data_IF_783329683243
#
_entry.id   IF_783329683243
#
_cell.length_a   1.000
_cell.length_b   1.000
_cell.length_c   1.000
_cell.angle_alpha   90.00
_cell.angle_beta   90.00
_cell.angle_gamma   90.00
#
_symmetry.space_group_name_H-M   'P 1'
#
loop_
_entity.id
_entity.type
_entity.pdbx_description
1 polymer ?
#
# COMPACT_ATOMS: atom_id res chain seq x y z
N UNK A 1 -20.86 -98.52 40.92
CA UNK A 1 -20.77 -96.81 40.85
C UNK A 1 -19.21 -97.02 39.78
N UNK A 2 -19.99 -96.60 38.47
CA UNK A 2 -19.22 -95.89 37.58
C UNK A 2 -19.88 -95.15 36.13
N UNK A 3 -19.64 -94.01 36.63
CA UNK A 3 -20.41 -93.31 35.69
C UNK A 3 -19.63 -93.14 34.38
N UNK A 4 -19.91 -93.98 33.47
CA UNK A 4 -19.56 -93.50 31.84
C UNK A 4 -20.49 -92.70 31.01
N UNK A 5 -20.22 -91.05 31.18
CA UNK A 5 -20.41 -90.43 30.10
C UNK A 5 -19.87 -90.65 28.95
N UNK A 6 -20.60 -91.08 27.77
CA UNK A 6 -19.90 -91.32 26.53
C UNK A 6 -20.56 -90.16 25.87
N UNK A 7 -19.06 -89.58 25.51
CA UNK A 7 -18.79 -88.38 24.76
C UNK A 7 -19.65 -88.05 23.47
N UNK A 8 -20.64 -86.83 23.37
CA UNK A 8 -20.90 -86.61 22.00
C UNK A 8 -20.09 -85.91 21.24
N UNK A 9 -19.14 -86.71 20.34
CA UNK A 9 -18.55 -86.14 18.99
C UNK A 9 -19.94 -85.28 18.60
N UNK A 10 -19.11 -84.14 18.78
CA UNK A 10 -19.34 -82.89 17.59
C UNK A 10 -18.25 -82.50 16.67
N UNK A 11 -18.59 -83.19 15.35
CA UNK A 11 -17.43 -82.70 14.29
C UNK A 11 -18.58 -81.35 14.17
N UNK A 12 -17.61 -80.33 13.88
CA UNK A 12 -18.07 -79.51 13.63
C UNK A 12 -17.90 -79.30 11.88
N UNK A 13 -18.59 -79.18 11.29
CA UNK A 13 -18.86 -79.51 9.47
C UNK A 13 -17.66 -77.96 9.28
N UNK A 14 -16.26 -78.37 8.86
CA UNK A 14 -14.95 -78.13 8.16
C UNK A 14 -15.20 -77.72 7.22
N UNK A 15 -16.34 -78.29 6.11
CA UNK A 15 -16.23 -78.12 4.52
C UNK A 15 -16.65 -77.01 4.57
N UNK A 16 -18.08 -76.02 5.07
CA UNK A 16 -18.50 -75.41 4.93
C UNK A 16 -17.88 -74.02 5.00
N UNK A 17 -17.01 -74.14 5.93
CA UNK A 17 -15.70 -72.93 6.25
C UNK A 17 -15.22 -72.35 5.42
N UNK A 18 -14.13 -73.21 5.04
CA UNK A 18 -13.13 -73.04 3.80
C UNK A 18 -13.23 -73.20 2.57
N UNK A 19 -14.78 -73.51 2.43
CA UNK A 19 -15.23 -72.51 0.95
C UNK A 19 -15.49 -70.82 1.28
N UNK A 20 -16.38 -70.79 1.97
CA UNK A 20 -15.96 -69.29 2.67
C UNK A 20 -14.77 -68.74 2.73
N UNK A 21 -14.00 -69.26 3.19
CA UNK A 21 -12.77 -68.50 3.80
C UNK A 21 -11.68 -68.08 2.78
N UNK A 22 -12.14 -69.31 1.58
CA UNK A 22 -11.37 -69.07 0.04
C UNK A 22 -11.86 -68.09 -1.08
N UNK A 23 -13.00 -67.90 -0.79
CA UNK A 23 -13.96 -67.10 -1.63
C UNK A 23 -13.52 -65.77 -0.42
N UNK A 24 -13.54 -65.66 0.40
CA UNK A 24 -13.26 -64.62 0.80
C UNK A 24 -11.92 -63.87 0.99
N UNK A 25 -10.81 -64.86 1.05
CA UNK A 25 -9.35 -64.29 0.66
C UNK A 25 -9.35 -63.50 -0.72
N UNK A 26 -10.10 -64.60 -1.90
CA UNK A 26 -10.22 -64.10 -3.11
C UNK A 26 -10.52 -62.35 -3.15
N UNK A 27 -11.75 -61.69 -2.55
CA UNK A 27 -12.12 -61.04 -2.54
C UNK A 27 -11.27 -60.03 -1.77
N UNK A 28 -10.83 -60.69 -0.95
CA UNK A 28 -9.39 -59.68 0.02
C UNK A 28 -8.47 -58.88 -0.70
N UNK A 29 -8.30 -60.01 -1.73
CA UNK A 29 -7.19 -60.17 -2.63
C UNK A 29 -7.09 -59.09 -3.94
N UNK A 30 -8.79 -59.26 -4.14
CA UNK A 30 -9.20 -57.91 -5.66
C UNK A 30 -9.51 -56.94 -5.00
N UNK A 31 -9.94 -56.35 -3.53
CA UNK A 31 -9.82 -55.31 -2.94
C UNK A 31 -8.06 -54.68 -2.66
N UNK A 32 -7.51 -55.28 -2.57
CA UNK A 32 -6.05 -54.66 -1.94
C UNK A 32 -5.34 -54.67 -3.22
N UNK A 33 -5.17 -55.02 -4.28
CA UNK A 33 -5.40 -55.28 -5.83
C UNK A 33 -6.27 -53.55 -6.25
N UNK A 34 -7.01 -53.47 -6.44
CA UNK A 34 -7.83 -52.25 -6.19
C UNK A 34 -7.54 -51.16 -5.74
N UNK A 35 -6.97 -50.94 -4.33
CA UNK A 35 -6.73 -49.98 -3.31
C UNK A 35 -5.48 -49.64 -4.16
N UNK A 36 -4.51 -50.67 -4.05
CA UNK A 36 -3.37 -50.34 -4.71
C UNK A 36 -2.94 -49.50 -6.13
N UNK A 37 -4.01 -50.11 -7.24
CA UNK A 37 -4.39 -48.81 -8.67
C UNK A 37 -4.62 -47.49 -7.63
N UNK A 38 -5.42 -47.41 -6.97
CA UNK A 38 -6.25 -46.13 -6.83
C UNK A 38 -5.04 -45.39 -6.00
N UNK A 39 -4.76 -45.94 -5.37
CA UNK A 39 -3.52 -45.17 -4.60
C UNK A 39 -2.48 -44.70 -5.43
N UNK A 40 -1.95 -44.88 -7.05
CA UNK A 40 -0.79 -45.22 -7.44
C UNK A 40 -1.83 -44.07 -9.05
N UNK A 41 -3.18 -44.23 -9.18
CA UNK A 41 -3.58 -43.25 -9.61
C UNK A 41 -3.74 -41.68 -8.32
N UNK A 42 -4.09 -41.79 -7.57
CA UNK A 42 -4.06 -40.53 -6.74
C UNK A 42 -2.73 -39.94 -6.70
N UNK A 43 -1.77 -40.80 -6.85
CA UNK A 43 -0.29 -40.57 -6.74
C UNK A 43 0.14 -39.90 -7.97
N UNK A 44 -0.69 -40.21 -9.26
CA UNK A 44 0.19 -39.43 -10.41
C UNK A 44 -1.00 -38.41 -10.76
N UNK A 45 -2.12 -38.11 -10.23
CA UNK A 45 -3.06 -36.80 -10.41
C UNK A 45 -2.34 -35.84 -9.54
N UNK A 46 -1.74 -36.54 -7.97
CA UNK A 46 -0.91 -35.40 -7.35
C UNK A 46 0.32 -34.59 -7.97
N UNK A 47 0.58 -35.54 -9.07
CA UNK A 47 1.87 -34.79 -9.64
C UNK A 47 1.44 -33.70 -10.68
N UNK A 48 0.21 -34.44 -11.65
CA UNK A 48 -0.55 -33.71 -12.50
C UNK A 48 -0.91 -32.67 -12.01
N UNK A 49 -1.32 -32.42 -11.14
CA UNK A 49 -1.66 -31.29 -10.49
C UNK A 49 -1.03 -30.28 -10.21
N UNK A 50 0.73 -30.77 -9.41
CA UNK A 50 1.64 -30.15 -8.85
C UNK A 50 2.13 -29.17 -10.49
N UNK A 51 2.44 -30.41 -11.46
CA UNK A 51 2.66 -29.55 -13.02
C UNK A 51 1.74 -28.63 -13.11
N UNK A 52 0.42 -28.63 -13.64
CA UNK A 52 -0.44 -27.56 -13.53
C UNK A 52 -0.24 -26.50 -12.59
N UNK A 53 0.12 -26.66 -11.64
CA UNK A 53 0.13 -25.67 -10.54
C UNK A 53 1.25 -24.54 -11.13
N UNK A 54 2.54 -24.91 -11.60
CA UNK A 54 3.50 -24.92 -12.20
C UNK A 54 3.67 -24.41 -13.58
N UNK A 55 2.68 -24.56 -14.39
CA UNK A 55 2.66 -24.17 -15.42
C UNK A 55 1.30 -22.97 -15.52
N UNK A 56 0.92 -22.35 -14.33
CA UNK A 56 -0.22 -21.73 -14.39
C UNK A 56 0.63 -20.01 -13.88
N UNK A 57 1.94 -20.54 -12.98
CA UNK A 57 2.75 -19.85 -12.29
C UNK A 57 3.58 -19.25 -13.71
N UNK A 58 4.30 -19.99 -14.47
CA UNK A 58 4.71 -19.84 -15.76
C UNK A 58 3.89 -19.18 -16.81
N UNK A 59 2.89 -19.23 -16.83
CA UNK A 59 2.14 -18.30 -17.44
C UNK A 59 1.49 -17.20 -17.65
N UNK A 60 1.61 -17.23 -15.76
CA UNK A 60 1.00 -15.61 -15.09
C UNK A 60 2.72 -14.58 -14.97
N UNK A 61 3.57 -15.61 -15.38
CA UNK A 61 4.90 -14.63 -15.78
C UNK A 61 5.04 -14.44 -16.99
N UNK A 62 4.44 -15.26 -17.57
CA UNK A 62 4.83 -14.80 -19.10
C UNK A 62 3.63 -13.60 -19.71
N UNK A 63 2.66 -13.75 -19.13
CA UNK A 63 1.34 -12.80 -19.48
C UNK A 63 1.79 -11.27 -18.59
N UNK A 64 2.70 -11.42 -17.49
CA UNK A 64 3.04 -9.69 -16.64
C UNK A 64 4.23 -9.51 -18.03
N UNK A 65 5.03 -10.37 -18.36
CA UNK A 65 5.82 -9.74 -19.50
C UNK A 65 5.44 -9.42 -20.52
N UNK A 66 4.51 -9.99 -21.04
CA UNK A 66 3.70 -9.38 -22.47
C UNK A 66 2.97 -7.89 -22.23
N UNK A 67 2.91 -7.13 -20.87
CA UNK A 67 2.50 -5.65 -21.11
C UNK A 67 3.19 -5.06 -20.48
N UNK A 68 3.81 -3.97 -21.56
CA UNK A 68 5.04 -3.10 -21.18
C UNK A 68 4.34 -2.45 -20.11
N UNK A 69 5.26 -2.75 -18.85
CA UNK A 69 4.93 -1.79 -17.54
C UNK A 69 4.85 -3.09 -16.76
N UNK A 70 4.98 -4.03 -17.04
CA UNK A 70 5.23 -4.87 -15.75
C UNK A 70 6.47 -5.85 -15.29
N UNK A 71 7.25 -5.47 -16.54
CA UNK A 71 8.81 -5.76 -16.17
C UNK A 71 9.19 -4.62 -15.68
N UNK A 72 9.65 -5.23 -14.36
CA UNK A 72 10.85 -4.41 -13.46
C UNK A 72 10.53 -3.05 -13.31
N UNK A 73 9.25 -2.65 -13.01
CA UNK A 73 8.63 -0.96 -11.78
C UNK A 73 9.30 -1.12 -10.77
N UNK A 74 9.38 -2.40 -9.92
CA UNK A 74 10.49 -2.06 -8.60
C UNK A 74 12.22 -1.67 -8.43
N UNK A 75 12.69 -1.25 -9.47
CA UNK A 75 13.80 -0.96 -9.86
C UNK A 75 14.16 0.07 -10.41
N UNK A 76 12.77 1.00 -10.78
CA UNK A 76 13.33 2.42 -11.12
C UNK A 76 12.60 3.19 -9.99
N UNK A 77 10.84 2.88 -9.80
CA UNK A 77 10.08 4.04 -8.87
C UNK A 77 10.48 3.44 -7.02
N UNK A 78 9.95 4.27 -6.55
CA UNK A 78 10.34 4.18 -4.88
C UNK A 78 9.39 3.43 -4.31
N UNK A 79 9.76 2.63 -3.40
CA UNK A 79 8.40 1.61 -2.65
C UNK A 79 8.37 2.10 -1.37
N UNK A 80 6.66 2.03 -1.19
CA UNK A 80 6.37 2.69 -0.17
C UNK A 80 6.83 3.39 1.09
N UNK A 81 7.59 2.15 1.69
CA UNK A 81 8.46 2.61 2.65
C UNK A 81 9.58 3.28 2.47
N UNK A 82 10.10 3.67 1.47
CA UNK A 82 11.34 4.82 0.91
C UNK A 82 10.81 6.22 0.55
N UNK A 83 9.02 6.06 -0.11
CA UNK A 83 8.38 7.24 -0.08
C UNK A 83 7.87 7.51 1.76
N UNK A 84 7.84 6.65 2.60
CA UNK A 84 7.45 6.82 4.13
C UNK A 84 8.79 7.61 4.76
N UNK A 85 9.86 7.12 4.27
CA UNK A 85 10.85 7.64 4.56
C UNK A 85 11.09 9.26 4.47
N UNK A 86 11.34 9.51 2.90
CA UNK A 86 11.26 10.52 2.14
C UNK A 86 10.38 11.99 2.83
N UNK A 87 9.24 11.41 2.94
CA UNK A 87 7.72 12.08 3.72
C UNK A 87 8.89 12.80 4.87
N UNK A 88 8.98 11.84 5.42
CA UNK A 88 9.66 12.34 7.14
C UNK A 88 11.04 12.75 7.41
N UNK A 89 11.79 13.37 6.36
CA UNK A 89 12.91 13.08 6.28
C UNK A 89 12.68 14.97 5.70
N UNK A 90 11.35 15.41 4.84
CA UNK A 90 11.05 16.66 4.20
C UNK A 90 10.53 17.46 5.44
N UNK A 91 9.93 16.38 6.41
CA UNK A 91 8.87 17.09 7.40
C UNK A 91 10.46 17.48 8.67
N UNK A 92 11.66 17.14 8.96
CA UNK A 92 12.24 17.30 9.81
C UNK A 92 13.21 18.32 8.92
N UNK A 93 13.59 18.45 7.71
CA UNK A 93 14.86 19.15 7.36
C UNK A 93 14.11 19.83 6.16
N UNK A 94 13.74 19.71 5.70
CA UNK A 94 13.15 20.90 4.23
C UNK A 94 11.90 22.08 4.98
N UNK A 95 11.22 21.09 5.83
CA UNK A 95 10.13 21.54 6.58
C UNK A 95 10.50 22.25 7.81
N UNK A 96 11.79 22.26 8.30
CA UNK A 96 12.41 22.75 9.34
C UNK A 96 13.28 24.18 8.79
N UNK A 97 13.64 24.31 7.66
CA UNK A 97 15.11 24.82 6.98
C UNK A 97 13.80 26.02 7.32
N UNK A 98 13.00 26.27 6.41
CA UNK A 98 11.80 26.80 5.43
C UNK A 98 11.01 27.67 6.64
N UNK A 99 10.72 26.90 7.78
CA UNK A 99 9.58 27.02 8.77
C UNK A 99 10.84 28.53 9.47
N UNK A 100 12.28 28.25 9.73
CA UNK A 100 13.09 29.41 11.09
C UNK A 100 13.07 29.99 10.21
N UNK A 101 14.12 29.74 9.40
CA UNK A 101 14.95 30.74 8.05
C UNK A 101 14.07 31.79 7.12
N UNK A 102 12.96 31.35 7.07
CA UNK A 102 12.37 32.24 6.58
C UNK A 102 11.09 32.43 7.17
N UNK A 103 10.24 31.35 7.02
CA UNK A 103 8.53 31.80 7.83
C UNK A 103 8.33 32.48 8.76
N UNK A 104 9.03 32.19 9.94
CA UNK A 104 9.36 32.75 11.33
C UNK A 104 9.39 34.24 11.22
N UNK A 105 10.57 34.65 10.34
CA UNK A 105 11.12 35.65 10.19
C UNK A 105 10.33 36.54 9.47
N UNK A 106 9.32 36.02 8.66
CA UNK A 106 8.47 37.59 7.30
C UNK A 106 7.16 37.11 7.95
N UNK A 107 6.47 36.12 8.68
CA UNK A 107 4.86 36.03 8.97
C UNK A 107 4.68 35.50 10.38
N UNK A 108 3.30 35.97 10.71
CA UNK A 108 2.71 35.50 12.14
C UNK A 108 2.34 34.41 11.73
N UNK A 109 1.76 33.49 12.89
CA UNK A 109 0.94 31.72 12.54
C UNK A 109 0.16 31.74 11.63
N UNK A 110 -0.27 32.39 11.46
CA UNK A 110 -1.88 32.41 10.26
C UNK A 110 -1.17 32.60 9.29
N UNK A 111 -0.04 33.33 8.79
CA UNK A 111 0.58 33.36 7.74
C UNK A 111 1.66 32.09 7.25
N UNK A 112 2.13 31.47 8.57
CA UNK A 112 2.72 29.98 7.86
C UNK A 112 1.92 29.11 8.01
N UNK A 113 0.78 28.99 8.66
CA UNK A 113 -0.63 28.04 8.68
C UNK A 113 -1.20 28.15 7.01
N UNK A 114 -1.04 29.03 6.48
CA UNK A 114 -1.93 29.57 5.41
C UNK A 114 -0.73 29.32 4.04
N UNK A 115 0.43 29.75 4.46
CA UNK A 115 1.99 29.08 3.35
C UNK A 115 1.84 27.53 3.26
N UNK A 116 1.90 26.73 4.34
CA UNK A 116 2.05 25.26 4.40
C UNK A 116 0.19 24.37 3.00
N UNK A 117 -0.49 25.14 4.25
CA UNK A 117 -2.18 24.90 3.59
C UNK A 117 -2.42 24.83 2.22
N UNK A 118 -1.82 26.41 1.43
CA UNK A 118 -2.11 26.91 0.05
C UNK A 118 -1.03 26.30 -0.70
N UNK A 119 0.34 25.61 -0.44
CA UNK A 119 1.38 24.63 -0.93
C UNK A 119 0.83 23.44 -1.35
N UNK A 120 0.67 22.65 -0.26
CA UNK A 120 -0.19 21.13 -0.46
C UNK A 120 -1.28 21.96 -1.60
N UNK A 121 -2.68 22.10 -1.29
CA UNK A 121 -3.82 22.28 -1.75
C UNK A 121 -3.29 22.50 -3.35
N UNK A 122 -2.73 23.63 -3.25
CA UNK A 122 -2.37 24.16 -5.09
C UNK A 122 -1.82 23.14 -5.72
N UNK A 123 -0.78 21.71 -5.39
CA UNK A 123 0.04 21.15 -5.60
C UNK A 123 -0.79 20.11 -5.99
N UNK A 124 -2.01 19.51 -4.85
CA UNK A 124 -2.84 18.46 -4.96
C UNK A 124 -3.38 19.01 -6.51
N UNK A 125 -3.92 19.92 -6.45
CA UNK A 125 -4.94 20.61 -7.57
C UNK A 125 -4.16 20.31 -8.99
N UNK A 126 -2.91 20.87 -8.90
CA UNK A 126 -2.56 20.35 -10.01
C UNK A 126 -2.16 18.88 -10.89
N UNK A 127 -2.14 18.00 -9.28
CA UNK A 127 -1.74 16.51 -9.70
C UNK A 127 -3.01 16.12 -10.20
N UNK A 128 -4.31 16.32 -9.94
CA UNK A 128 -5.71 16.29 -10.24
C UNK A 128 -5.93 16.78 -11.47
N UNK A 129 -5.74 17.83 -11.64
CA UNK A 129 -6.29 18.61 -12.98
C UNK A 129 -5.50 17.68 -14.51
N UNK A 130 -4.18 17.38 -13.95
CA UNK A 130 -3.26 16.38 -15.04
C UNK A 130 -3.87 15.18 -15.22
N UNK A 131 -4.39 14.54 -13.81
CA UNK A 131 -4.94 13.13 -14.08
C UNK A 131 -6.83 12.80 -14.38
N UNK A 132 -7.40 13.80 -13.87
CA UNK A 132 -8.95 13.98 -14.02
C UNK A 132 -9.33 13.59 -15.68
N UNK A 133 -9.14 14.44 -16.26
CA UNK A 133 -9.53 14.47 -17.70
C UNK A 133 -8.89 12.81 -18.30
N UNK A 134 -7.67 12.57 -18.07
CA UNK A 134 -7.28 10.99 -18.44
C UNK A 134 -8.02 10.31 -17.65
N UNK A 135 -8.79 9.93 -16.26
CA UNK A 135 -9.74 8.88 -16.30
C UNK A 135 -10.65 9.33 -16.31
N UNK A 136 -11.71 11.01 -16.71
CA UNK A 136 -12.58 10.71 -17.03
C UNK A 136 -12.93 10.03 -18.85
N UNK A 137 -11.76 10.52 -19.75
CA UNK A 137 -11.98 9.76 -21.29
C UNK A 137 -11.46 8.39 -21.09
N UNK A 138 -10.84 8.04 -20.32
CA UNK A 138 -10.94 5.82 -19.99
C UNK A 138 -12.17 5.42 -19.90
N UNK A 139 -12.78 6.38 -18.32
CA UNK A 139 -14.59 5.40 -18.06
C UNK A 139 -15.19 5.77 -19.31
N UNK A 140 -15.26 7.02 -19.99
CA UNK A 140 -15.92 7.85 -21.08
C UNK A 140 -16.07 6.32 -22.28
N UNK A 141 -14.77 5.85 -22.82
CA UNK A 141 -14.64 5.35 -24.02
C UNK A 141 -14.68 3.78 -23.77
N UNK A 142 -14.16 3.20 -21.93
CA UNK A 142 -14.48 2.18 -21.88
C UNK A 142 -15.83 1.85 -21.47
N UNK A 143 -16.82 2.70 -21.17
CA UNK A 143 -18.02 2.42 -20.72
C UNK A 143 -18.12 2.38 -19.30
N UNK A 144 -16.88 2.49 -18.59
CA UNK A 144 -16.65 2.37 -16.65
C UNK A 144 -17.37 3.27 -15.97
N UNK A 145 -18.13 2.89 -15.10
CA UNK A 145 -18.50 3.58 -14.08
C UNK A 145 -17.73 4.09 -13.00
N UNK A 146 -16.37 3.55 -13.22
CA UNK A 146 -15.38 3.98 -11.87
C UNK A 146 -14.18 3.17 -12.64
N UNK A 147 -13.07 3.53 -12.52
CA UNK A 147 -11.44 2.79 -12.89
C UNK A 147 -11.07 2.75 -11.12
N UNK A 148 -11.41 1.05 -10.91
CA UNK A 148 -11.08 0.38 -9.55
C UNK A 148 -10.25 -0.60 -9.43
N UNK A 149 -9.64 -1.43 -8.59
CA UNK A 149 -8.93 -2.64 -8.72
C UNK A 149 -8.23 -3.07 -10.09
N UNK A 150 -8.19 -4.16 -10.63
CA UNK A 150 -7.16 -4.45 -11.58
C UNK A 150 -6.75 -3.86 -12.51
N UNK A 151 -7.77 -2.47 -13.18
CA UNK A 151 -7.50 -1.70 -14.22
C UNK A 151 -6.54 -0.37 -13.69
N UNK A 152 -6.95 0.15 -12.69
CA UNK A 152 -6.50 1.27 -11.75
C UNK A 152 -5.06 0.64 -11.14
N UNK A 153 -4.91 -0.45 -10.84
CA UNK A 153 -3.32 -0.94 -10.97
C UNK A 153 -2.18 -1.29 -11.90
N UNK A 154 -3.03 -1.93 -13.06
CA UNK A 154 -2.54 -1.75 -14.32
C UNK A 154 -1.82 -0.34 -14.58
N UNK A 155 -3.04 0.75 -14.54
CA UNK A 155 -2.33 2.16 -14.88
C UNK A 155 -1.30 2.63 -14.01
N UNK A 156 -1.54 2.86 -12.33
CA UNK A 156 -0.45 2.94 -11.35
C UNK A 156 1.15 2.54 -12.16
N UNK A 157 0.88 1.08 -12.27
CA UNK A 157 2.28 0.46 -12.66
C UNK A 157 2.79 1.05 -13.93
N UNK A 158 2.15 1.29 -14.60
CA UNK A 158 2.15 2.24 -16.22
C UNK A 158 2.98 3.84 -15.51
N UNK A 159 2.34 3.98 -14.91
CA UNK A 159 2.34 5.25 -14.50
C UNK A 159 4.05 5.47 -13.58
N UNK A 160 4.33 4.33 -12.87
CA UNK A 160 5.54 4.22 -12.00
C UNK A 160 6.86 3.78 -13.34
N UNK A 161 6.28 3.26 -14.17
CA UNK A 161 7.69 2.82 -15.24
C UNK A 161 7.93 4.34 -16.08
N UNK A 162 7.24 5.54 -15.91
CA UNK A 162 7.51 6.29 -16.96
C UNK A 162 7.45 7.72 -16.13
N UNK A 163 7.10 7.51 -14.53
CA UNK A 163 6.86 8.59 -13.47
C UNK A 163 7.77 10.06 -13.52
N UNK A 164 9.12 9.90 -13.82
CA UNK A 164 9.69 11.25 -14.36
C UNK A 164 9.42 11.73 -15.43
N UNK A 165 9.51 11.16 -16.67
CA UNK A 165 8.97 12.03 -17.89
C UNK A 165 6.69 12.40 -17.25
N UNK A 166 6.05 11.65 -16.95
CA UNK A 166 4.86 12.56 -16.66
C UNK A 166 5.14 13.43 -15.22
N UNK A 167 6.02 13.24 -14.39
CA UNK A 167 6.30 14.70 -13.48
C UNK A 167 6.19 15.96 -14.03
N UNK A 168 7.80 16.15 -15.05
CA UNK A 168 7.81 16.93 -15.82
C UNK A 168 7.05 17.97 -16.54
N UNK A 169 5.81 16.47 -17.26
CA UNK A 169 4.80 17.17 -17.78
C UNK A 169 3.40 18.05 -16.79
N UNK A 170 3.46 17.06 -15.72
CA UNK A 170 2.63 17.20 -14.35
C UNK A 170 2.84 18.79 -13.94
N UNK A 171 4.19 19.01 -13.53
CA UNK A 171 4.73 19.95 -12.92
C UNK A 171 5.09 20.97 -13.71
N UNK A 172 4.67 21.14 -14.74
CA UNK A 172 5.08 22.33 -15.93
C UNK A 172 4.49 23.95 -15.04
N UNK A 173 3.19 24.13 -14.59
CA UNK A 173 3.39 25.14 -13.96
C UNK A 173 3.63 25.50 -12.65
N UNK A 174 3.85 24.46 -11.85
CA UNK A 174 4.48 24.54 -10.43
C UNK A 174 4.99 26.15 -10.29
N UNK A 175 6.23 26.43 -11.30
CA UNK A 175 6.52 27.58 -10.71
C UNK A 175 5.73 29.12 -10.70
N UNK A 176 5.00 28.95 -11.30
CA UNK A 176 4.02 29.80 -11.26
C UNK A 176 2.88 30.13 -9.73
N UNK A 177 2.70 28.95 -9.43
CA UNK A 177 1.50 28.81 -8.12
C UNK A 177 3.16 29.34 -6.85
N UNK A 178 4.61 28.51 -7.17
CA UNK A 178 5.16 29.50 -6.05
C UNK A 178 5.78 30.86 -5.98
N UNK A 179 5.67 31.88 -6.87
CA UNK A 179 6.02 32.96 -7.69
C UNK A 179 3.93 33.58 -6.91
N UNK A 180 3.22 33.12 -7.16
CA UNK A 180 2.18 33.69 -6.44
C UNK A 180 2.17 33.88 -5.31
N UNK A 181 2.56 32.64 -4.65
CA UNK A 181 2.11 32.10 -3.36
C UNK A 181 3.09 33.17 -2.88
N UNK A 182 4.28 33.36 -2.61
CA UNK A 182 5.44 34.03 -2.52
C UNK A 182 5.38 35.63 -2.68
N UNK A 183 4.39 36.07 -3.72
CA UNK A 183 3.84 37.52 -3.58
C UNK A 183 2.63 37.82 -2.86
N UNK A 184 1.97 37.08 -2.50
CA UNK A 184 1.05 37.50 -1.65
C UNK A 184 1.40 37.30 -0.68
N UNK A 185 1.98 36.70 -0.10
CA UNK A 185 2.76 36.58 1.23
C UNK A 185 4.20 37.74 1.24
N UNK A 186 4.40 38.18 0.43
CA UNK A 186 5.75 38.69 0.67
C UNK A 186 7.42 38.30 1.01
N UNK A 187 7.24 37.64 0.44
CA UNK A 187 8.45 36.07 1.16
C UNK A 187 9.67 36.65 0.18
N UNK A 188 10.79 36.92 0.75
CA UNK A 188 12.27 37.24 0.11
C UNK A 188 13.04 36.18 -0.57
N UNK A 189 12.93 34.97 0.15
CA UNK A 189 13.71 34.19 0.23
C UNK A 189 13.71 32.98 -1.17
N UNK A 190 13.98 33.20 -2.09
CA UNK A 190 13.51 32.49 -3.41
C UNK A 190 14.00 30.94 -3.71
N UNK A 191 15.34 30.79 -2.73
CA UNK A 191 15.81 29.58 -3.35
C UNK A 191 15.34 28.94 -1.55
N UNK A 192 14.96 28.86 -0.78
CA UNK A 192 14.22 28.40 0.24
C UNK A 192 13.40 27.78 -0.41
N UNK A 193 12.05 28.20 -0.59
CA UNK A 193 10.98 28.48 -1.26
C UNK A 193 11.03 27.51 -2.63
N UNK A 194 11.69 27.69 -3.55
CA UNK A 194 11.92 27.05 -4.29
C UNK A 194 12.38 25.40 -4.75
N UNK A 195 13.24 25.13 -3.29
CA UNK A 195 13.96 23.47 -3.12
C UNK A 195 12.31 23.15 -2.20
N UNK A 196 12.02 24.08 -1.56
CA UNK A 196 10.87 23.30 -0.47
C UNK A 196 9.49 22.65 -1.54
N UNK A 197 8.93 23.74 -2.54
CA UNK A 197 8.12 23.27 -3.40
C UNK A 197 8.61 22.35 -4.37
N UNK A 198 9.66 22.63 -4.87
CA UNK A 198 10.24 21.25 -5.91
C UNK A 198 10.12 19.96 -5.07
N UNK A 199 10.45 19.95 -3.37
CA UNK A 199 10.50 18.19 -2.60
C UNK A 199 8.83 18.01 -2.48
N UNK A 200 8.22 19.04 -2.11
CA UNK A 200 6.89 18.93 -2.01
C UNK A 200 6.14 18.49 -2.99
N UNK A 201 6.52 19.15 -4.39
CA UNK A 201 5.71 18.26 -5.76
C UNK A 201 5.89 17.13 -5.85
N UNK A 202 7.64 16.46 -6.05
CA UNK A 202 7.83 15.69 -6.19
C UNK A 202 7.13 14.61 -5.50
N UNK A 203 7.03 14.50 -3.83
CA UNK A 203 6.46 13.53 -2.94
C UNK A 203 5.12 13.76 -3.10
N UNK A 204 4.37 14.48 -3.20
CA UNK A 204 2.76 14.43 -3.26
C UNK A 204 2.98 13.73 -4.86
N UNK A 205 3.52 13.89 -5.83
CA UNK A 205 3.35 13.36 -6.96
C UNK A 205 3.33 12.11 -6.85
N UNK A 206 4.73 11.61 -6.02
CA UNK A 206 5.10 10.25 -6.31
C UNK A 206 3.99 9.44 -5.28
N UNK A 207 3.10 10.02 -3.87
CA UNK A 207 2.25 9.29 -3.00
C UNK A 207 1.29 9.23 -4.58
N UNK A 208 0.70 10.07 -5.19
CA UNK A 208 -0.52 9.80 -5.43
C UNK A 208 -0.44 8.38 -7.04
N UNK A 209 0.56 8.47 -7.37
CA UNK A 209 1.13 7.01 -8.37
C UNK A 209 1.43 5.67 -7.64
N UNK A 210 1.77 5.75 -6.75
CA UNK A 210 2.04 4.66 -5.79
C UNK A 210 1.23 3.76 -5.84
N UNK A 211 1.02 2.68 -5.00
CA UNK A 211 0.45 1.48 -5.26
C UNK A 211 1.18 0.56 -4.29
N UNK A 212 0.28 0.34 -2.83
CA UNK A 212 -0.96 1.29 -2.77
C UNK A 212 -1.18 3.01 -2.71
N UNK A 213 -2.25 3.50 -3.04
CA UNK A 213 -1.94 5.28 -2.44
C UNK A 213 -1.43 5.70 -1.21
N UNK A 214 -0.47 6.43 -0.75
CA UNK A 214 -0.72 7.44 0.26
C UNK A 214 -1.17 8.54 -0.05
N UNK A 215 -2.00 8.39 1.24
CA UNK A 215 -3.02 10.14 0.91
C UNK A 215 -2.31 10.80 2.37
N UNK A 216 -2.45 11.97 2.01
CA UNK A 216 -2.33 13.12 2.97
C UNK A 216 -3.27 13.64 3.54
N UNK A 217 -4.20 14.07 4.84
CA UNK A 217 -5.10 14.71 5.13
C UNK A 217 -4.89 15.89 4.89
N UNK A 218 -4.94 16.59 3.94
CA UNK A 218 -4.38 17.90 3.67
C UNK A 218 -5.85 18.94 4.36
N UNK A 219 -6.77 18.78 4.83
CA UNK A 219 -8.24 19.45 5.31
C UNK A 219 -7.42 19.56 6.92
N UNK A 220 -6.97 19.03 7.46
CA UNK A 220 -5.98 18.73 9.16
C UNK A 220 -5.43 19.87 9.02
N UNK A 221 -4.64 20.30 8.09
CA UNK A 221 -3.85 21.47 8.30
C UNK A 221 -4.40 22.81 8.40
N UNK A 222 -4.05 23.56 9.98
CA UNK A 222 -4.21 24.38 10.37
C UNK A 222 -5.29 24.31 11.67
N UNK A 223 -5.96 23.01 11.71
CA UNK A 223 -6.79 22.36 13.15
C UNK A 223 -5.80 22.44 14.26
N UNK A 224 -6.89 22.51 15.43
CA UNK A 224 -6.01 22.61 16.50
C UNK A 224 -6.20 21.37 17.62
N UNK A 225 -5.38 20.64 18.13
CA UNK A 225 -5.76 19.41 18.40
C UNK A 225 -4.82 19.33 19.67
N UNK A 226 -4.79 17.93 20.41
CA UNK A 226 -4.23 17.80 21.51
C UNK A 226 -2.70 16.58 21.09
N UNK A 227 -2.02 17.35 21.78
CA UNK A 227 -0.85 16.93 21.40
C UNK A 227 -0.28 15.06 21.72
N UNK A 228 -0.15 14.34 21.05
CA UNK A 228 0.00 12.94 21.28
C UNK A 228 1.94 12.39 20.23
N UNK A 229 2.62 11.80 21.12
CA UNK A 229 3.36 11.51 20.52
C UNK A 229 3.25 10.03 19.20
N UNK A 230 2.48 9.68 19.19
CA UNK A 230 2.22 8.66 18.74
C UNK A 230 1.75 9.00 16.90
N UNK A 231 1.27 10.02 16.99
CA UNK A 231 0.47 10.45 16.38
C UNK A 231 1.30 11.85 15.62
N UNK A 232 2.01 12.65 16.25
CA UNK A 232 2.45 14.13 15.91
C UNK A 232 4.04 14.08 16.23
N UNK A 233 4.74 14.81 15.25
CA UNK A 233 6.18 15.29 15.85
C UNK A 233 6.28 17.02 15.62
N UNK A 234 6.28 17.17 17.04
CA UNK A 234 7.10 18.27 17.13
C UNK A 234 7.56 19.58 15.94
N UNK A 235 7.08 20.70 15.17
CA UNK A 235 8.45 21.35 14.65
C UNK A 235 9.63 21.87 15.03
N UNK A 236 9.17 22.54 16.37
CA UNK A 236 10.48 23.10 16.98
C UNK A 236 10.99 22.27 18.11
N UNK A 237 10.82 21.18 18.14
CA UNK A 237 11.26 20.09 19.16
C UNK A 237 10.49 20.04 20.55
N UNK A 238 9.89 21.07 21.11
CA UNK A 238 9.10 21.46 22.30
C UNK A 238 7.73 21.42 22.64
N UNK A 239 7.11 20.22 22.23
CA UNK A 239 5.98 20.11 23.10
C UNK A 239 5.65 19.52 24.34
N UNK A 240 4.92 19.66 25.18
CA UNK A 240 4.66 18.90 26.36
C UNK A 240 3.42 17.79 26.00
N UNK A 241 3.09 16.54 26.67
CA UNK A 241 2.22 15.80 26.26
C UNK A 241 0.50 16.46 26.63
N UNK A 242 0.00 16.59 25.91
CA UNK A 242 -1.60 16.61 26.38
C UNK A 242 -1.67 18.52 26.22
N UNK A 243 -0.43 19.04 25.73
CA UNK A 243 -0.77 20.66 25.25
C UNK A 243 -1.08 20.42 23.74
N UNK A 244 -1.60 21.89 23.86
CA UNK A 244 -2.46 22.47 22.67
C UNK A 244 -1.86 22.35 21.17
N UNK A 245 -1.58 21.91 20.20
CA UNK A 245 -0.78 22.64 19.01
C UNK A 245 -1.79 22.43 17.66
N UNK A 246 -0.95 22.97 16.88
CA UNK A 246 -1.56 23.19 15.53
C UNK A 246 -1.01 22.26 14.60
N UNK A 247 -1.38 21.76 13.73
CA UNK A 247 -0.94 20.84 12.78
C UNK A 247 -0.41 22.36 11.25
N UNK A 248 1.05 21.77 10.94
CA UNK A 248 1.54 23.09 9.94
C UNK A 248 1.38 21.70 8.63
N UNK A 249 1.82 20.75 9.27
CA UNK A 249 2.10 19.42 7.57
C UNK A 249 0.93 17.77 8.09
N UNK A 250 0.32 17.75 7.30
CA UNK A 250 -0.51 16.61 8.01
C UNK A 250 -0.12 15.67 7.88
N UNK A 251 -0.94 14.55 8.51
CA UNK A 251 -0.43 12.96 8.70
C UNK A 251 -0.65 12.13 7.37
N UNK A 252 0.12 10.84 7.19
CA UNK A 252 -0.20 10.54 5.92
C UNK A 252 -0.40 9.60 5.96
N UNK A 253 -0.94 8.86 5.27
CA UNK A 253 -1.94 7.02 4.94
C UNK A 253 -1.66 6.29 4.04
N UNK A 254 -1.32 5.23 4.19
CA UNK A 254 -1.63 3.84 3.69
C UNK A 254 -2.70 2.67 4.22
N UNK A 255 -3.96 3.02 2.97
CA UNK A 255 -5.49 2.04 3.66
C UNK A 255 -5.32 2.36 4.97
N UNK A 256 -5.78 3.38 5.42
CA UNK A 256 -6.26 3.89 7.39
C UNK A 256 -5.00 3.78 8.21
N UNK A 257 -3.95 2.63 7.91
CA UNK A 257 -2.28 2.94 8.51
C UNK A 257 -1.46 4.32 8.25
N UNK A 258 -1.32 4.66 9.48
CA UNK A 258 -0.61 5.61 9.60
C UNK A 258 0.97 5.79 9.24
N UNK A 259 1.19 6.01 7.87
CA UNK A 259 2.68 6.10 7.07
C UNK A 259 3.75 7.40 7.85
N UNK A 260 3.45 8.26 7.81
CA UNK A 260 4.02 9.71 8.53
C UNK A 260 2.94 10.54 9.31
N UNK A 261 4.01 11.22 10.57
CA UNK A 261 3.24 11.45 11.29
C UNK A 261 2.96 13.15 11.17
N UNK A 262 1.57 13.83 11.35
CA UNK A 262 1.91 15.29 11.26
C UNK A 262 2.73 16.18 12.27
N UNK A 263 3.40 17.25 10.94
CA UNK A 263 4.21 18.34 11.57
C UNK A 263 3.30 19.16 12.60
N UNK A 264 3.77 19.08 13.79
CA UNK A 264 2.72 20.25 14.50
C UNK A 264 3.54 21.13 15.43
N UNK A 265 2.76 22.06 15.77
CA UNK A 265 3.86 23.46 16.34
C UNK A 265 2.61 23.65 17.82
N UNK A 266 3.01 24.50 18.93
CA UNK A 266 2.67 24.69 20.10
C UNK A 266 1.45 25.92 19.58
N UNK A 267 -0.02 25.80 20.06
CA UNK A 267 -0.70 27.09 20.17
C UNK A 267 -0.37 28.09 20.74
N UNK A 268 0.61 27.68 21.93
CA UNK A 268 1.17 28.95 22.71
C UNK A 268 2.13 29.91 22.00
N UNK A 269 2.79 29.35 20.28
CA UNK A 269 4.05 29.88 20.25
C UNK A 269 3.35 31.37 19.31
N UNK A 270 2.16 31.55 19.39
CA UNK A 270 1.66 33.10 19.41
C UNK A 270 1.88 34.15 20.67
N UNK A 271 2.47 33.64 21.78
CA UNK A 271 2.33 34.44 22.74
C UNK A 271 3.64 34.81 23.25
N UNK A 272 4.51 34.04 22.71
CA UNK A 272 6.34 34.61 22.91
C UNK A 272 6.87 35.33 21.14
N UNK A 273 5.92 35.60 20.22
CA UNK A 273 6.75 36.24 19.13
C UNK A 273 6.09 38.00 19.15
N UNK A 274 5.19 38.49 19.91
CA UNK A 274 5.10 39.81 20.23
C UNK A 274 5.80 40.62 21.40
#
# INVERSE_FOLDING_TARGET
MKNNCAKENYQKPSDYLDGTQEELKGKIKLLMNKLQLTKKEKENLTKENQNLQHEILQMQSHLRCMVSGFSNTSIQFPMANELSNSIAEFYKCECFDIFFDVLTQELNLKGIIYFFSASMIRIDKIIQEYFSPLFKNIMEVGCLTNIDGPILNVMRKSFQGNYKSIYEKCMRNQSSIRIELQKYLKLNNNDLIEAFFNKLSEIMFNCYITDPILTFDIQSIGQKITFNQSKHDPIDGFIKNKEECIILMPAVYKNQELMAKSLVISYSYQLESN
#
